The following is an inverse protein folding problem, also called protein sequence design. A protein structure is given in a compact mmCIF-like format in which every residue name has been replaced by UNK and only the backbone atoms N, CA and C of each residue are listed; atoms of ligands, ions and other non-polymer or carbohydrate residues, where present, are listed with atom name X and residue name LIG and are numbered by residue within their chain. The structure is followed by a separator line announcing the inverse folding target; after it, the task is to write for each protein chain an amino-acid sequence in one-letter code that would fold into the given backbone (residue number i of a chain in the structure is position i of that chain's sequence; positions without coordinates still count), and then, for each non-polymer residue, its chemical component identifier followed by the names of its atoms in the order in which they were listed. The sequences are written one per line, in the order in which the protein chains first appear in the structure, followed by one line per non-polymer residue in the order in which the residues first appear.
data_IF_708372715032
#
_entry.id   IF_708372715032
#
_cell.length_a   1.000
_cell.length_b   1.000
_cell.length_c   1.000
_cell.angle_alpha   90.00
_cell.angle_beta   90.00
_cell.angle_gamma   90.00
#
_symmetry.space_group_name_H-M   'P 1'
#
loop_
_entity.id
_entity.type
_entity.pdbx_description
1 polymer ?
#
# COMPACT_ATOMS: atom_id res chain seq x y z
N UNK A 1 16.66 25.48 0.55
CA UNK A 1 16.23 24.31 0.38
C UNK A 1 16.69 23.16 0.55
N UNK A 2 18.02 23.61 0.87
CA UNK A 2 18.51 21.76 1.15
C UNK A 2 18.10 21.74 2.98
N UNK A 3 17.68 22.37 3.39
CA UNK A 3 17.20 22.04 4.09
C UNK A 3 15.44 21.36 4.52
N UNK A 4 14.99 21.82 3.64
CA UNK A 4 13.91 21.22 3.02
C UNK A 4 13.41 19.95 2.54
N UNK A 5 14.94 19.54 1.45
CA UNK A 5 15.00 18.75 1.10
C UNK A 5 15.87 17.38 1.51
N UNK A 6 17.02 17.82 2.76
CA UNK A 6 17.15 17.12 3.63
C UNK A 6 15.73 16.66 5.08
N UNK A 7 15.00 17.36 4.99
CA UNK A 7 13.78 16.95 5.78
C UNK A 7 13.25 15.62 5.20
N UNK A 8 12.63 16.32 3.89
CA UNK A 8 11.60 15.56 2.57
C UNK A 8 12.35 13.89 2.68
N UNK A 9 13.67 14.00 2.51
CA UNK A 9 14.68 12.91 2.46
C UNK A 9 14.32 11.70 3.85
N UNK A 10 14.56 12.11 4.80
CA UNK A 10 14.33 11.81 5.90
C UNK A 10 13.31 11.13 6.37
N UNK A 11 12.35 11.91 5.62
CA UNK A 11 10.36 11.42 5.73
C UNK A 11 10.69 10.22 4.47
N UNK A 12 10.77 10.38 3.87
CA UNK A 12 11.07 9.42 2.57
C UNK A 12 11.73 7.83 3.06
N UNK A 13 12.98 7.88 3.86
CA UNK A 13 13.39 7.01 4.37
C UNK A 13 11.96 6.40 5.03
N UNK A 14 11.50 6.93 6.05
CA UNK A 14 10.87 6.62 7.42
C UNK A 14 9.43 5.90 6.40
N UNK A 15 8.95 6.63 5.39
CA UNK A 15 8.28 6.25 4.70
C UNK A 15 8.03 4.66 4.14
N UNK A 16 9.41 4.65 3.43
CA UNK A 16 9.95 3.03 3.23
C UNK A 16 9.75 1.74 3.69
N UNK A 17 10.31 2.51 5.27
CA UNK A 17 10.24 1.70 5.94
C UNK A 17 9.08 1.17 6.37
N UNK A 18 8.01 2.21 6.96
CA UNK A 18 6.48 1.58 7.33
C UNK A 18 5.72 1.07 5.96
N UNK A 19 6.09 1.01 4.28
CA UNK A 19 5.64 0.73 3.24
C UNK A 19 6.22 -0.64 3.26
N UNK A 20 7.28 -1.59 3.66
CA UNK A 20 8.05 -2.43 3.83
C UNK A 20 7.23 -2.97 4.73
N UNK A 21 7.32 -2.74 5.83
CA UNK A 21 6.19 -3.55 6.41
C UNK A 21 4.71 -3.73 6.22
N UNK A 22 4.21 -3.04 5.56
CA UNK A 22 3.07 -2.95 5.03
C UNK A 22 3.20 -4.31 3.74
N UNK A 23 3.98 -4.16 2.90
CA UNK A 23 4.52 -5.44 2.14
C UNK A 23 4.55 -6.41 2.61
N UNK A 24 5.04 -6.32 3.94
CA UNK A 24 4.95 -8.08 4.84
C UNK A 24 3.48 -8.13 4.74
N UNK A 25 2.92 -7.38 5.29
CA UNK A 25 1.20 -7.87 5.41
C UNK A 25 0.80 -8.29 3.97
N UNK A 26 1.31 -8.12 3.21
CA UNK A 26 0.29 -8.12 1.55
C UNK A 26 0.73 -9.83 1.32
N UNK A 27 2.23 -9.95 1.41
CA UNK A 27 2.59 -11.40 1.52
C UNK A 27 2.33 -12.17 2.24
N UNK A 28 1.84 -11.78 3.61
CA UNK A 28 1.33 -12.81 4.82
C UNK A 28 -0.25 -12.83 4.02
N UNK A 29 -0.93 -12.21 3.74
CA UNK A 29 -2.25 -12.42 3.01
C UNK A 29 -1.97 -13.46 1.71
N UNK A 30 -1.27 -13.25 0.98
CA UNK A 30 -1.01 -14.17 -0.29
C UNK A 30 -0.65 -15.57 -0.10
N UNK A 31 0.09 -16.08 1.29
CA UNK A 31 -0.31 -17.33 2.18
C UNK A 31 -0.93 -17.76 2.79
N UNK A 32 -2.37 -17.05 2.76
CA UNK A 32 -3.70 -17.61 3.33
C UNK A 32 -4.36 -17.74 2.54
N UNK A 33 -4.91 -16.43 1.37
CA UNK A 33 -5.93 -16.27 0.55
C UNK A 33 -5.83 -18.04 -0.21
N UNK A 34 -7.19 -18.57 -0.38
CA UNK A 34 -7.31 -20.03 -0.90
C UNK A 34 -7.16 -19.69 -2.41
N UNK A 35 -7.76 -18.61 -3.42
CA UNK A 35 -7.47 -18.64 -4.80
C UNK A 35 -7.21 -17.74 -5.28
N UNK A 36 -6.16 -17.15 -6.41
CA UNK A 36 -5.92 -16.21 -7.24
C UNK A 36 -6.73 -15.33 -7.11
N UNK A 37 -7.77 -15.57 -7.72
CA UNK A 37 -9.25 -14.34 -7.47
C UNK A 37 -9.24 -13.65 -6.65
N UNK A 38 -8.86 -13.89 -5.16
CA UNK A 38 -9.17 -13.43 -3.86
C UNK A 38 -7.81 -12.47 -4.07
N UNK A 39 -7.18 -12.20 -4.31
CA UNK A 39 -6.06 -11.17 -4.52
C UNK A 39 -6.32 -9.59 -4.60
N UNK A 40 -7.44 -10.24 -5.55
CA UNK A 40 -8.18 -8.41 -5.90
C UNK A 40 -9.21 -8.72 -5.27
N UNK A 41 -9.37 -7.54 -4.33
CA UNK A 41 -11.15 -7.70 -4.02
C UNK A 41 -11.21 -6.05 -4.13
N UNK A 42 -12.13 -5.66 -4.78
CA UNK A 42 -12.97 -4.27 -5.12
C UNK A 42 -13.84 -3.96 -4.06
N UNK A 43 -14.24 -4.62 -3.11
CA UNK A 43 -14.78 -3.85 -2.05
C UNK A 43 -14.00 -3.49 -0.99
N UNK A 44 -12.66 -4.04 -0.98
CA UNK A 44 -11.75 -3.70 -0.08
C UNK A 44 -10.65 -2.37 -0.57
N UNK A 45 -10.55 -2.57 -1.65
CA UNK A 45 -9.76 -1.59 -2.73
C UNK A 45 -10.49 -0.37 -1.72
N UNK A 46 -11.78 -0.06 -2.11
CA UNK A 46 -12.80 1.59 -1.69
C UNK A 46 -12.56 1.46 -0.29
N UNK A 47 -12.94 0.47 0.54
CA UNK A 47 -12.59 0.50 1.92
C UNK A 47 -11.11 1.15 2.43
N UNK A 48 -10.54 0.59 2.05
CA UNK A 48 -8.49 1.51 2.23
C UNK A 48 -8.67 2.82 1.45
N UNK A 49 -9.28 3.06 0.68
CA UNK A 49 -8.81 4.66 0.02
C UNK A 49 -10.25 5.49 1.12
N UNK A 50 -10.95 4.94 1.58
CA UNK A 50 -12.31 5.72 2.39
C UNK A 50 -11.32 5.97 3.52
N UNK A 51 -11.06 4.80 4.32
CA UNK A 51 -9.97 4.72 5.52
C UNK A 51 -8.96 5.79 5.60
N UNK A 52 -8.31 5.93 4.59
CA UNK A 52 -7.14 6.48 4.03
C UNK A 52 -7.37 8.48 4.14
N UNK A 53 -8.48 8.24 3.54
CA UNK A 53 -9.07 9.88 3.17
C UNK A 53 -9.36 10.39 4.25
N UNK A 54 -10.05 9.89 5.16
CA UNK A 54 -10.21 9.97 7.02
C UNK A 54 -8.99 10.42 7.75
N UNK A 55 -8.17 8.86 7.61
CA UNK A 55 -6.85 9.59 7.73
C UNK A 55 -6.37 10.76 8.07
N UNK A 56 -6.14 11.17 6.62
CA UNK A 56 -5.41 12.43 5.60
C UNK A 56 -6.37 13.48 5.96
N UNK A 57 -7.62 13.69 6.30
CA UNK A 57 -7.95 14.84 6.42
C UNK A 57 -7.95 15.19 8.15
N UNK A 58 -8.04 13.88 9.20
CA UNK A 58 -7.33 14.05 10.43
C UNK A 58 -5.79 14.60 10.48
N UNK A 59 -4.88 14.28 9.62
CA UNK A 59 -4.07 14.45 9.53
C UNK A 59 -3.40 16.20 9.04
N UNK A 60 -4.14 16.13 8.05
CA UNK A 60 -3.94 17.67 6.98
C UNK A 60 -3.21 17.31 5.98
N UNK A 61 -3.61 16.25 5.58
CA UNK A 61 -2.92 15.69 4.45
C UNK A 61 -3.98 15.54 2.62
N UNK A 62 -3.51 16.48 1.82
CA UNK A 62 -4.30 17.08 1.05
C UNK A 62 -4.78 15.38 0.50
N UNK A 63 -6.44 15.83 -0.11
CA UNK A 63 -7.09 14.36 -0.48
C UNK A 63 -6.43 14.47 -2.07
N UNK A 64 -6.10 15.41 -2.71
CA UNK A 64 -5.55 15.35 -3.69
C UNK A 64 -3.96 14.65 -3.97
N UNK A 65 -3.38 14.13 -2.89
CA UNK A 65 -2.13 13.69 -2.82
C UNK A 65 -2.65 12.15 -2.68
N UNK A 66 -3.49 12.05 -1.15
CA UNK A 66 -3.20 10.80 -0.73
C UNK A 66 -3.75 9.84 -1.96
N UNK A 67 -5.23 10.60 -2.25
CA UNK A 67 -6.39 9.49 -3.20
C UNK A 67 -5.48 8.61 -4.41
N UNK A 68 -5.03 9.57 -5.20
CA UNK A 68 -4.12 8.89 -6.14
C UNK A 68 -3.04 8.02 -5.71
N UNK A 69 -2.08 8.72 -4.85
CA UNK A 69 -1.00 7.70 -4.09
C UNK A 69 -1.39 7.02 -3.51
N UNK A 70 -2.34 6.42 -2.83
CA UNK A 70 -2.64 4.86 -2.63
C UNK A 70 -3.46 4.31 -3.39
N UNK A 71 -4.02 4.83 -4.54
CA UNK A 71 -4.83 4.44 -5.40
C UNK A 71 -3.27 3.15 -6.09
N UNK A 72 -2.45 3.95 -6.78
CA UNK A 72 -1.49 3.42 -7.10
C UNK A 72 -1.02 2.59 -6.35
N UNK A 73 -0.25 2.90 -5.31
CA UNK A 73 0.43 1.87 -4.07
C UNK A 73 -0.90 0.46 -4.03
N UNK A 74 -2.23 0.25 -4.05
CA UNK A 74 -3.42 -0.47 -3.84
C UNK A 74 -2.75 -1.53 -5.11
N UNK A 75 -2.78 -1.08 -6.30
CA UNK A 75 -2.31 -1.68 -7.74
C UNK A 75 -1.55 -2.43 -7.53
N UNK A 76 0.03 -1.59 -6.89
CA UNK A 76 1.00 -2.20 -7.09
C UNK A 76 1.21 -3.07 -5.82
N UNK A 77 0.93 -3.47 -5.00
CA UNK A 77 0.70 -4.33 -3.97
C UNK A 77 -0.25 -5.37 -4.07
N UNK A 78 -1.59 -5.39 -5.06
CA UNK A 78 -2.08 -6.41 -5.95
C UNK A 78 -0.92 -6.79 -6.61
N UNK A 79 -0.51 -6.29 -7.18
CA UNK A 79 0.71 -7.00 -8.73
C UNK A 79 1.83 -8.03 -7.81
N UNK A 80 2.23 -7.21 -6.52
CA UNK A 80 3.12 -7.74 -5.92
C UNK A 80 2.22 -8.94 -5.26
N UNK A 81 1.36 -8.68 -4.72
CA UNK A 81 0.35 -10.32 -3.85
C UNK A 81 0.55 -11.08 -4.58
N UNK A 82 -0.12 -11.29 -5.87
CA UNK A 82 -0.73 -12.10 -7.27
C UNK A 82 1.08 -12.52 -7.12
N UNK A 83 2.43 -11.94 -7.82
CA UNK A 83 3.11 -12.49 -8.27
C UNK A 83 3.40 -13.60 -6.85
N UNK A 84 3.79 -12.98 -5.58
CA UNK A 84 3.74 -14.10 -4.37
C UNK A 84 3.01 -15.13 -4.21
N UNK A 85 1.71 -14.89 -4.25
CA UNK A 85 0.59 -15.66 -4.31
C UNK A 85 0.80 -17.44 -5.42
N UNK A 86 1.57 -16.61 -6.46
CA UNK A 86 1.66 -17.60 -7.48
C UNK A 86 2.88 -18.58 -7.45
N UNK A 87 3.91 -17.73 -6.92
CA UNK A 87 5.02 -18.25 -6.66
C UNK A 87 5.18 -19.21 -5.33
N UNK A 88 4.44 -19.00 -4.28
CA UNK A 88 4.11 -19.94 -3.74
C UNK A 88 3.71 -21.05 -3.79
N UNK A 89 3.46 -20.96 -4.89
CA UNK A 89 1.67 -22.64 -5.35
C UNK A 89 2.72 -23.09 -6.62
N UNK A 90 3.53 -22.42 -7.18
CA UNK A 90 3.86 -22.88 -8.65
C UNK A 90 4.88 -24.70 -8.28
N UNK A 91 4.87 -24.94 -7.26
CA UNK A 91 5.91 -26.42 -6.93
C UNK A 91 4.99 -27.69 -6.97
#
# INVERSE_FOLDING_TARGET
MEDVREGVDELDRELVKLLAVRQGYMEAAARIKPTFDDVRVPWRVEDVVTKVLQSAEKEGLSGRIAEPVWRELIECCIAHEGEVWKKLRSE
#
